data_IF_116722671629
#
_entry.id   IF_116722671629
#
_cell.length_a   1.000
_cell.length_b   1.000
_cell.length_c   1.000
_cell.angle_alpha   90.00
_cell.angle_beta   90.00
_cell.angle_gamma   90.00
#
_symmetry.space_group_name_H-M   'P 1'
#
loop_
_entity.id
_entity.type
_entity.pdbx_description
1 polymer ?
#
# COMPACT_ATOMS: atom_id res chain seq x y z
N UNK A 1 6.02 -9.78 26.79
CA UNK A 1 5.59 -9.42 25.72
C UNK A 1 6.53 -9.19 24.42
N UNK A 2 6.70 -9.54 23.62
CA UNK A 2 7.13 -8.61 22.44
C UNK A 2 6.51 -7.72 21.67
N UNK A 3 7.21 -6.58 21.00
CA UNK A 3 6.54 -4.99 20.89
C UNK A 3 5.30 -5.32 19.81
N UNK A 4 5.65 -6.53 18.87
CA UNK A 4 4.15 -7.27 18.34
C UNK A 4 3.05 -7.79 18.67
N UNK A 5 3.67 -8.43 19.85
CA UNK A 5 1.71 -8.18 20.88
C UNK A 5 1.32 -7.41 21.35
N UNK A 6 2.15 -6.51 21.58
CA UNK A 6 1.48 -5.16 22.52
C UNK A 6 0.74 -4.59 21.43
N UNK A 7 1.15 -4.66 20.12
CA UNK A 7 0.44 -3.88 18.82
C UNK A 7 -1.03 -4.44 18.81
N UNK A 8 -0.48 -5.89 18.71
CA UNK A 8 -1.93 -6.53 18.17
C UNK A 8 -3.22 -6.27 19.56
N UNK A 9 -2.85 -6.31 20.73
CA UNK A 9 -3.41 -5.96 21.74
C UNK A 9 -4.11 -4.63 21.40
N UNK A 10 -2.98 -3.50 21.32
CA UNK A 10 -3.91 -2.09 20.97
C UNK A 10 -5.19 -2.15 19.93
N UNK A 11 -4.66 -3.12 18.96
CA UNK A 11 -5.82 -2.97 17.89
C UNK A 11 -6.98 -3.94 18.43
N UNK A 12 -6.36 -5.13 18.94
CA UNK A 12 -8.01 -5.96 19.67
C UNK A 12 -8.74 -5.31 20.31
N UNK A 13 -7.99 -4.04 21.35
CA UNK A 13 -8.67 -3.21 21.93
C UNK A 13 -9.76 -2.06 21.00
N UNK A 14 -9.27 -1.25 20.29
CA UNK A 14 -9.80 -0.83 19.42
C UNK A 14 -11.28 -1.47 18.66
N UNK A 15 -10.81 -2.91 18.29
CA UNK A 15 -12.27 -3.76 17.95
C UNK A 15 -13.22 -3.51 18.90
N UNK A 16 -12.82 -4.06 20.04
CA UNK A 16 -13.72 -3.92 20.96
C UNK A 16 -14.54 -2.73 21.42
N UNK A 17 -13.57 -1.42 21.31
CA UNK A 17 -14.42 -0.29 21.92
C UNK A 17 -15.04 0.04 20.45
N UNK A 18 -14.57 0.07 19.32
CA UNK A 18 -15.40 0.20 18.07
C UNK A 18 -16.72 -0.90 17.80
N UNK A 19 -16.75 -1.92 18.10
CA UNK A 19 -17.96 -2.86 18.29
C UNK A 19 -19.10 -3.02 19.11
N UNK A 20 -17.95 -2.72 20.65
CA UNK A 20 -19.43 -2.19 21.84
C UNK A 20 -19.80 -0.82 21.48
N UNK A 21 -19.50 0.59 20.38
CA UNK A 21 -19.98 1.25 19.98
C UNK A 21 -21.00 0.94 19.21
N UNK A 22 -20.71 0.14 18.17
CA UNK A 22 -21.41 -0.13 17.07
C UNK A 22 -23.06 -0.64 17.76
N UNK A 23 -22.91 -1.50 18.35
CA UNK A 23 -24.01 -2.54 19.24
C UNK A 23 -24.62 -1.50 20.30
N UNK A 24 -24.30 -0.31 20.96
CA UNK A 24 -25.17 0.10 21.50
C UNK A 24 -26.10 1.53 20.59
N UNK A 25 -25.42 1.98 19.72
CA UNK A 25 -26.14 2.72 18.72
C UNK A 25 -24.86 3.06 17.82
N UNK A 26 -25.48 2.08 16.29
CA UNK A 26 -24.28 2.23 15.07
C UNK A 26 -24.12 3.95 14.49
N UNK A 27 -24.87 4.63 15.03
CA UNK A 27 -24.37 6.15 14.47
C UNK A 27 -23.61 6.93 15.59
N UNK A 28 -22.93 5.67 16.47
CA UNK A 28 -22.13 6.42 17.39
C UNK A 28 -20.77 6.45 15.93
N UNK A 29 -19.93 7.08 16.06
CA UNK A 29 -18.95 7.80 15.29
C UNK A 29 -17.75 6.51 15.59
N UNK A 30 -17.52 5.74 16.87
CA UNK A 30 -16.61 4.46 16.65
C UNK A 30 -17.09 3.64 16.07
N UNK A 31 -18.60 3.43 16.60
CA UNK A 31 -19.31 2.22 15.34
C UNK A 31 -19.70 2.26 14.54
N UNK A 32 -19.39 3.84 13.70
CA UNK A 32 -19.47 3.98 12.13
C UNK A 32 -17.87 3.78 11.76
N UNK A 33 -16.85 3.91 12.42
CA UNK A 33 -15.35 3.48 12.25
C UNK A 33 -15.22 2.24 11.98
N UNK A 34 -15.97 1.64 13.11
CA UNK A 34 -15.62 -0.43 12.82
C UNK A 34 -16.17 -0.88 12.03
N UNK A 35 -17.61 0.08 11.49
CA UNK A 35 -18.37 -0.36 10.34
C UNK A 35 -17.64 -0.31 8.87
N UNK A 36 -17.29 0.58 8.83
CA UNK A 36 -16.14 1.06 7.52
C UNK A 36 -15.04 -0.03 7.34
N UNK A 37 -13.95 -0.19 8.74
CA UNK A 37 -13.37 -1.07 8.48
C UNK A 37 -13.54 -2.66 7.99
N UNK A 38 -14.93 -3.16 8.20
CA UNK A 38 -15.71 -4.43 7.98
C UNK A 38 -16.12 -4.33 6.59
N UNK A 39 -16.90 -2.89 6.16
CA UNK A 39 -17.08 -2.67 4.66
C UNK A 39 -15.91 -3.11 3.61
N UNK A 40 -14.84 -2.48 3.95
CA UNK A 40 -13.68 -3.03 2.80
C UNK A 40 -13.50 -4.37 2.58
N UNK A 41 -14.14 -5.34 3.17
CA UNK A 41 -13.89 -6.45 3.14
C UNK A 41 -13.81 -6.89 1.43
N UNK A 42 -15.35 -6.55 1.45
CA UNK A 42 -15.72 -7.33 -0.44
C UNK A 42 -14.35 -6.65 -1.42
N UNK A 43 -13.70 -5.72 -1.36
CA UNK A 43 -12.75 -4.87 -2.02
C UNK A 43 -11.41 -5.13 -1.63
N UNK A 44 -11.07 -5.85 -0.51
CA UNK A 44 -9.85 -6.37 -0.62
C UNK A 44 -9.87 -7.70 -0.75
N UNK A 45 -10.71 -8.16 -0.55
CA UNK A 45 -11.61 -10.01 -1.33
C UNK A 45 -10.99 -9.46 -3.05
N UNK A 46 -11.68 -9.03 -3.39
CA UNK A 46 -11.68 -8.68 -5.15
C UNK A 46 -9.99 -8.83 -5.76
N UNK A 47 -9.08 -7.76 -4.89
CA UNK A 47 -8.29 -7.26 -5.13
C UNK A 47 -7.09 -8.08 -4.80
N UNK A 48 -7.26 -8.44 -3.41
CA UNK A 48 -6.10 -9.23 -2.71
C UNK A 48 -5.77 -10.39 -2.50
N UNK A 49 -6.93 -11.15 -2.47
CA UNK A 49 -7.44 -12.53 -2.91
C UNK A 49 -6.78 -13.26 -3.72
N UNK A 50 -7.38 -12.70 -4.91
CA UNK A 50 -7.24 -12.88 -6.32
C UNK A 50 -5.97 -12.91 -6.44
N UNK A 51 -5.40 -12.00 -6.20
CA UNK A 51 -3.90 -12.01 -6.90
C UNK A 51 -2.60 -12.81 -5.89
N UNK A 52 -3.07 -12.87 -4.61
CA UNK A 52 -2.17 -14.04 -3.47
C UNK A 52 -2.85 -15.51 -4.34
N UNK A 53 -3.61 -15.70 -4.87
CA UNK A 53 -4.25 -17.10 -5.56
C UNK A 53 -3.04 -17.34 -6.80
N UNK A 54 -3.27 -16.44 -7.46
CA UNK A 54 -2.35 -16.04 -8.74
C UNK A 54 -1.14 -15.71 -8.82
N UNK A 55 -0.80 -15.36 -8.04
CA UNK A 55 0.79 -15.26 -7.92
C UNK A 55 1.95 -16.19 -7.68
N UNK A 56 1.71 -17.61 -7.12
CA UNK A 56 2.63 -18.46 -7.44
C UNK A 56 2.59 -18.57 -8.64
N UNK A 57 1.70 -18.99 -9.65
CA UNK A 57 1.76 -19.32 -11.15
C UNK A 57 2.16 -18.48 -11.83
N UNK A 58 1.76 -16.94 -11.52
CA UNK A 58 2.20 -15.08 -12.21
C UNK A 58 3.91 -15.63 -11.80
N UNK A 59 4.92 -16.02 -10.82
CA UNK A 59 6.08 -16.27 -10.62
C UNK A 59 6.64 -17.59 -11.10
N UNK A 60 6.17 -18.47 -11.25
CA UNK A 60 6.66 -19.36 -12.47
C UNK A 60 7.05 -19.37 -13.69
N UNK A 61 5.91 -18.18 -14.03
CA UNK A 61 5.20 -17.91 -15.76
C UNK A 61 7.05 -16.40 -16.17
N UNK A 62 6.90 -15.71 -14.85
CA UNK A 62 8.51 -14.78 -14.80
C UNK A 62 9.63 -15.28 -14.49
N UNK A 63 9.65 -16.00 -13.07
CA UNK A 63 11.61 -16.31 -13.25
C UNK A 63 12.09 -16.85 -14.60
N UNK A 64 11.83 -17.26 -15.64
CA UNK A 64 13.04 -17.20 -16.79
C UNK A 64 13.03 -16.23 -17.27
N UNK A 65 12.52 -14.83 -16.67
CA UNK A 65 12.94 -13.98 -17.19
C UNK A 65 13.60 -12.82 -16.23
N UNK A 66 12.85 -13.10 -14.72
CA UNK A 66 13.06 -12.30 -13.66
C UNK A 66 14.32 -13.22 -13.02
N UNK A 67 14.47 -13.77 -13.13
CA UNK A 67 15.56 -14.68 -12.31
C UNK A 67 17.28 -13.71 -12.76
N UNK A 68 17.05 -14.40 -14.18
CA UNK A 68 18.39 -14.10 -14.84
C UNK A 68 18.52 -12.55 -14.38
N UNK A 69 17.42 -11.75 -14.71
CA UNK A 69 18.12 -9.94 -14.53
C UNK A 69 18.70 -9.47 -13.15
N UNK A 70 17.70 -10.20 -12.49
CA UNK A 70 18.26 -9.76 -11.56
C UNK A 70 19.35 -10.22 -10.59
N UNK A 71 19.82 -11.38 -11.03
CA UNK A 71 20.59 -12.02 -10.20
C UNK A 71 22.43 -11.02 -11.39
N UNK A 72 22.14 -10.67 -12.62
CA UNK A 72 23.15 -9.95 -12.95
C UNK A 72 23.32 -8.58 -12.64
N UNK A 73 22.58 -7.96 -11.70
CA UNK A 73 22.84 -6.64 -10.68
C UNK A 73 23.11 -7.41 -9.13
N UNK A 74 23.39 -8.73 -9.11
CA UNK A 74 23.57 -9.46 -7.63
C UNK A 74 22.43 -9.41 -6.79
N UNK A 75 21.23 -8.59 -7.50
CA UNK A 75 19.93 -8.73 -6.61
C UNK A 75 18.94 -9.76 -6.34
N UNK A 76 18.79 -9.79 -5.39
CA UNK A 76 17.44 -11.30 -5.10
C UNK A 76 16.06 -10.70 -6.05
N UNK A 77 15.56 -11.79 -7.18
CA UNK A 77 14.40 -11.87 -7.83
C UNK A 77 13.36 -11.19 -7.24
N UNK A 78 13.02 -11.50 -5.44
CA UNK A 78 12.23 -11.00 -4.34
C UNK A 78 12.09 -9.43 -5.39
N UNK A 79 12.81 -8.69 -5.46
CA UNK A 79 12.71 -7.12 -5.25
C UNK A 79 11.64 -6.69 -7.12
N UNK A 80 11.37 -7.91 -7.94
CA UNK A 80 10.68 -7.41 -8.83
C UNK A 80 8.98 -7.25 -8.34
N UNK A 81 9.29 -7.86 -7.18
CA UNK A 81 7.16 -7.70 -6.35
C UNK A 81 7.23 -6.30 -6.33
N UNK A 82 7.85 -5.38 -6.37
CA UNK A 82 8.24 -3.65 -6.02
C UNK A 82 7.00 -3.50 -6.95
N UNK A 83 7.19 -3.69 -8.59
CA UNK A 83 6.38 -3.22 -9.28
C UNK A 83 4.96 -4.02 -9.67
N UNK A 84 4.64 -4.69 -8.30
CA UNK A 84 3.22 -5.56 -8.49
C UNK A 84 2.70 -5.12 -7.53
N UNK A 85 2.82 -4.26 -6.48
CA UNK A 85 2.79 -3.90 -5.01
C UNK A 85 1.41 -3.52 -5.35
N UNK A 86 0.00 -3.66 -5.80
CA UNK A 86 -1.54 -3.56 -5.40
C UNK A 86 -1.86 -3.87 -3.99
N UNK A 87 -2.34 -3.09 -3.44
CA UNK A 87 -2.53 -3.46 -2.11
C UNK A 87 -2.32 -4.49 -0.85
N UNK A 88 -1.27 -4.66 -0.93
CA UNK A 88 -0.82 -5.83 0.00
C UNK A 88 -0.24 -7.41 -0.88
N UNK A 89 -0.67 -7.02 -2.37
CA UNK A 89 -0.43 -7.97 -3.20
C UNK A 89 1.66 -8.34 -4.01
N UNK A 90 2.02 -7.65 -3.84
CA UNK A 90 3.75 -7.73 -3.65
C UNK A 90 4.07 -8.62 -2.59
N UNK A 91 3.64 -8.99 -2.07
CA UNK A 91 3.95 -10.14 -0.81
C UNK A 91 4.83 -11.20 -1.16
N UNK A 92 2.67 -11.91 -1.53
CA UNK A 92 3.03 -13.50 -2.08
C UNK A 92 3.87 -13.29 -3.37
N UNK A 93 3.90 -12.45 -4.11
CA UNK A 93 5.08 -12.40 -5.52
C UNK A 93 6.04 -12.31 -5.17
N UNK A 94 6.63 -11.67 -4.05
CA UNK A 94 8.14 -11.84 -3.66
C UNK A 94 8.67 -13.12 -2.78
N UNK A 95 7.59 -13.26 -2.20
CA UNK A 95 7.78 -14.64 -1.28
C UNK A 95 7.96 -15.65 -2.55
N UNK A 96 7.28 -16.03 -3.83
CA UNK A 96 7.38 -17.27 -4.89
C UNK A 96 8.36 -16.62 -5.68
N UNK A 97 8.88 -15.53 -5.84
CA UNK A 97 10.36 -15.25 -6.48
C UNK A 97 11.76 -15.64 -5.73
N UNK A 98 11.72 -15.12 -4.43
CA UNK A 98 12.48 -15.13 -3.58
C UNK A 98 13.77 -16.20 -3.81
N UNK A 99 14.85 -15.43 -3.57
CA UNK A 99 15.66 -16.99 -3.15
C UNK A 99 16.43 -16.68 -1.73
N UNK A 100 16.00 -15.75 -1.21
CA UNK A 100 16.42 -15.62 0.28
C UNK A 100 14.57 -14.98 0.71
N UNK A 101 14.15 -15.39 1.97
CA UNK A 101 12.95 -15.15 2.63
C UNK A 101 12.70 -13.86 3.45
N UNK A 102 14.33 -13.90 4.15
CA UNK A 102 14.24 -12.27 4.50
C UNK A 102 14.25 -11.10 3.79
N UNK A 103 14.97 -11.08 2.28
CA UNK A 103 14.64 -10.04 0.99
C UNK A 103 13.16 -10.45 0.63
N UNK A 104 12.86 -11.46 0.77
CA UNK A 104 11.09 -11.31 0.30
C UNK A 104 10.29 -10.24 1.40
N UNK A 105 10.53 -10.26 2.44
CA UNK A 105 9.94 -9.77 3.95
C UNK A 105 10.60 -7.77 3.33
N UNK A 106 11.47 -7.59 3.52
CA UNK A 106 12.33 -6.59 2.45
C UNK A 106 11.63 -6.07 1.71
N UNK A 107 11.42 -6.44 0.84
CA UNK A 107 11.12 -6.12 -0.58
C UNK A 107 9.17 -6.30 -0.95
N UNK A 108 8.98 -7.37 -0.09
CA UNK A 108 7.74 -7.52 -0.83
C UNK A 108 6.47 -6.67 0.56
N UNK A 109 7.28 -6.32 1.67
CA UNK A 109 5.97 -5.40 2.37
C UNK A 109 6.25 -4.02 1.76
N UNK A 110 6.88 -3.17 2.57
CA UNK A 110 6.99 -1.57 2.77
C UNK A 110 7.26 -1.04 1.35
N UNK A 111 8.09 -1.70 0.63
CA UNK A 111 8.73 -1.58 -0.63
C UNK A 111 7.72 -1.57 -1.63
N UNK A 112 7.60 -2.85 -1.82
CA UNK A 112 6.34 -3.00 -2.94
C UNK A 112 4.97 -2.30 -2.41
N UNK A 113 4.73 -2.00 -1.29
CA UNK A 113 3.43 -1.74 -1.27
C UNK A 113 3.34 0.40 -1.48
N UNK A 114 4.89 1.10 -0.92
CA UNK A 114 4.95 2.15 -1.57
C UNK A 114 5.05 2.62 -2.70
N UNK A 115 5.90 1.61 -3.87
CA UNK A 115 6.29 2.01 -5.14
C UNK A 115 4.65 1.38 -5.92
N UNK A 116 4.33 0.14 -5.54
CA UNK A 116 3.02 -0.08 -6.41
C UNK A 116 1.95 0.04 -6.22
N UNK A 117 1.29 0.76 -5.15
CA UNK A 117 0.68 1.68 -4.36
C UNK A 117 0.66 2.99 -5.21
N UNK A 118 2.05 3.55 -5.34
CA UNK A 118 1.83 4.97 -5.98
C UNK A 118 1.43 4.45 -7.48
N UNK A 119 2.30 3.80 -8.13
CA UNK A 119 1.73 3.34 -9.32
C UNK A 119 0.30 2.78 -9.78
N UNK A 120 -0.25 2.05 -9.18
CA UNK A 120 -1.28 1.38 -9.09
C UNK A 120 -2.78 2.29 -8.80
N UNK A 121 -2.27 3.35 -8.28
CA UNK A 121 -3.32 3.56 -6.89
C UNK A 121 -3.24 5.21 -7.26
N UNK A 122 -2.14 5.96 -6.27
CA UNK A 122 -2.36 7.06 -5.53
C UNK A 122 -1.97 8.40 -7.52
N UNK A 123 -1.54 7.66 -8.51
CA UNK A 123 -1.30 8.35 -9.79
C UNK A 123 -2.67 8.61 -10.47
N UNK A 124 -3.30 6.94 -10.52
CA UNK A 124 -4.57 7.24 -11.24
C UNK A 124 -5.81 7.68 -10.58
N UNK A 125 -5.28 7.51 -9.03
CA UNK A 125 -6.58 8.33 -8.20
C UNK A 125 -6.87 9.80 -8.31
N UNK A 126 -5.33 10.06 -8.43
CA UNK A 126 -4.99 11.66 -7.94
C UNK A 126 -5.63 12.36 -9.28
N UNK A 127 -5.30 11.94 -10.69
CA UNK A 127 -5.04 12.00 -11.55
C UNK A 127 -7.02 12.27 -11.88
N UNK A 128 -7.47 11.54 -11.58
CA UNK A 128 -9.31 11.51 -11.69
C UNK A 128 -9.63 12.59 -10.57
N UNK A 129 -9.38 12.63 -9.61
CA UNK A 129 -9.99 13.65 -8.18
C UNK A 129 -9.35 15.36 -8.56
N UNK A 130 -8.11 14.82 -8.99
CA UNK A 130 -7.43 16.46 -8.98
C UNK A 130 -7.83 17.43 -10.17
N UNK A 131 -8.15 18.55 -10.04
CA UNK A 131 -7.84 19.44 -10.98
C UNK A 131 -6.11 19.14 -11.70
N UNK A 132 -5.67 19.83 -13.31
CA UNK A 132 -4.25 19.99 -13.76
C UNK A 132 -3.83 20.94 -13.12
N UNK A 133 -4.25 21.84 -11.99
CA UNK A 133 -2.96 22.76 -11.90
C UNK A 133 -2.66 22.15 -9.94
N UNK A 134 -3.74 21.16 -9.40
CA UNK A 134 -3.80 20.68 -8.38
C UNK A 134 -2.76 19.20 -8.51
N UNK A 135 -3.30 18.87 -9.74
CA UNK A 135 -2.35 17.41 -10.13
C UNK A 135 -0.95 17.75 -10.70
N UNK A 136 -0.51 19.17 -11.01
CA UNK A 136 0.87 19.16 -10.91
C UNK A 136 1.40 19.64 -9.92
N UNK A 137 0.64 20.30 -8.90
CA UNK A 137 1.28 20.11 -7.39
C UNK A 137 1.53 18.66 -6.71
N UNK A 138 0.65 18.11 -6.90
CA UNK A 138 0.89 16.46 -6.31
C UNK A 138 1.85 16.12 -7.43
N UNK A 139 2.06 16.02 -8.37
CA UNK A 139 3.31 15.57 -9.23
C UNK A 139 4.34 15.90 -8.59
N UNK A 140 4.63 17.23 -7.80
CA UNK A 140 6.01 17.94 -7.57
C UNK A 140 5.94 16.97 -5.94
N UNK A 141 4.82 16.48 -5.53
CA UNK A 141 4.80 15.88 -4.21
C UNK A 141 5.25 14.85 -4.38
N UNK A 142 4.81 13.47 -5.15
CA UNK A 142 5.38 12.78 -5.44
C UNK A 142 6.37 12.21 -5.55
N UNK A 143 7.22 13.32 -6.72
CA UNK A 143 8.25 13.01 -7.17
C UNK A 143 9.48 13.28 -5.78
N UNK A 144 9.14 13.80 -4.75
CA UNK A 144 9.82 14.08 -3.60
C UNK A 144 9.43 12.91 -2.85
N UNK A 145 8.39 11.93 -2.56
CA UNK A 145 8.04 11.31 -1.84
C UNK A 145 8.46 9.94 -2.82
N UNK A 146 9.14 9.91 -3.92
CA UNK A 146 9.44 8.70 -4.48
C UNK A 146 10.74 8.48 -4.21
N UNK A 147 12.14 9.79 -4.00
CA UNK A 147 12.58 10.01 -4.27
C UNK A 147 13.32 9.60 -2.71
N UNK A 148 12.64 9.92 -1.73
CA UNK A 148 12.85 8.81 -0.22
C UNK A 148 12.46 7.44 -0.10
N UNK A 149 11.70 6.86 -0.50
CA UNK A 149 11.57 5.52 -0.44
C UNK A 149 13.02 4.38 -0.19
N UNK A 150 14.05 4.67 -1.43
CA UNK A 150 15.38 4.09 -0.90
C UNK A 150 15.77 4.33 0.35
N UNK A 151 15.68 5.61 0.74
CA UNK A 151 16.23 5.57 2.24
C UNK A 151 15.24 5.03 3.48
N UNK A 152 14.27 5.22 3.08
CA UNK A 152 13.17 4.42 3.86
C UNK A 152 12.85 2.79 3.74
N UNK A 153 13.58 2.21 2.72
CA UNK A 153 13.40 0.60 2.62
C UNK A 153 15.51 0.67 3.24
N UNK A 154 16.61 0.81 2.77
CA UNK A 154 17.56 0.63 3.83
C UNK A 154 17.58 0.75 4.78
N UNK A 155 16.53 1.69 5.35
CA UNK A 155 16.39 1.82 6.84
C UNK A 155 15.36 0.63 7.86
N UNK A 156 14.42 0.41 7.08
CA UNK A 156 13.87 -0.38 7.34
C UNK A 156 13.79 -1.80 6.91
N UNK A 157 15.15 -2.20 5.84
CA UNK A 157 16.09 -3.57 6.17
C UNK A 157 16.73 -3.66 7.10
N UNK A 158 17.93 -2.36 7.49
CA UNK A 158 19.01 -2.78 8.44
C UNK A 158 17.72 -2.42 10.18
N UNK A 159 16.87 -1.99 10.48
CA UNK A 159 16.08 -2.58 11.58
C UNK A 159 15.49 -3.74 11.27
N UNK A 160 14.98 -4.76 10.41
CA UNK A 160 14.78 -5.61 10.19
C UNK A 160 15.54 -6.68 11.04
N UNK A 161 17.46 -6.01 10.61
CA UNK A 161 18.31 -7.11 11.39
C UNK A 161 18.82 -7.40 9.89
N UNK A 162 18.56 -7.32 8.76
CA UNK A 162 19.66 -7.58 7.57
C UNK A 162 20.76 -6.94 7.32
N UNK A 163 21.89 -8.09 6.90
CA UNK A 163 23.41 -7.38 6.77
C UNK A 163 22.91 -6.48 5.95
N UNK A 164 24.45 -5.17 6.22
CA UNK A 164 24.69 -3.73 5.66
C UNK A 164 24.53 -4.42 3.91
N UNK A 165 25.21 -5.06 3.01
CA UNK A 165 25.37 -5.77 1.73
C UNK A 165 24.12 -6.04 1.19
N UNK A 166 23.15 -6.93 2.09
CA UNK A 166 22.12 -7.34 1.34
C UNK A 166 21.23 -6.14 1.07
N UNK A 167 20.65 -5.40 1.93
CA UNK A 167 20.02 -4.37 2.03
C UNK A 167 20.45 -3.44 1.11
N UNK A 168 21.85 -2.78 0.70
CA UNK A 168 22.59 -1.65 -0.22
C UNK A 168 21.91 -2.39 -1.93
N UNK A 169 22.08 -3.75 -2.09
CA UNK A 169 22.21 -4.41 -2.93
C UNK A 169 20.62 -4.76 -3.64
N UNK A 170 19.97 -5.23 -2.46
CA UNK A 170 18.38 -5.34 -2.98
C UNK A 170 17.89 -3.99 -3.25
N UNK A 171 18.46 -2.99 -2.99
CA UNK A 171 17.86 -1.28 -2.60
C UNK A 171 18.21 -0.84 -4.13
N UNK A 172 18.93 -1.32 -4.73
CA UNK A 172 19.34 -0.78 -6.14
C UNK A 172 18.23 -0.94 -7.01
N UNK A 173 17.29 -1.64 -7.35
CA UNK A 173 16.28 -1.57 -8.39
C UNK A 173 15.48 -0.46 -7.83
N UNK A 174 15.21 -0.77 -6.91
CA UNK A 174 14.27 0.74 -6.25
C UNK A 174 14.96 1.95 -6.36
N UNK A 175 16.47 2.41 -6.32
CA UNK A 175 17.02 3.51 -6.33
C UNK A 175 17.01 3.78 -8.01
N UNK A 176 16.97 2.86 -8.50
CA UNK A 176 17.27 2.89 -10.34
C UNK A 176 15.63 3.17 -10.85
N UNK A 177 14.55 2.64 -10.51
CA UNK A 177 13.45 3.00 -10.90
C UNK A 177 12.75 4.26 -10.22
N UNK A 178 12.97 4.67 -8.79
CA UNK A 178 12.85 6.16 -8.30
C UNK A 178 12.86 7.05 -9.14
N UNK A 179 14.29 7.02 -9.22
CA UNK A 179 15.01 7.87 -10.34
C UNK A 179 14.36 7.80 -11.80
N UNK A 180 14.13 6.55 -12.57
CA UNK A 180 13.46 6.94 -13.58
C UNK A 180 12.60 7.18 -13.60
N UNK A 181 10.88 7.54 -12.50
CA UNK A 181 9.90 7.56 -12.31
C UNK A 181 10.97 9.27 -12.74
N UNK A 182 11.36 9.80 -11.35
CA UNK A 182 11.37 10.83 -11.21
C UNK A 182 11.89 11.53 -12.76
N UNK A 183 12.44 11.50 -13.60
CA UNK A 183 13.01 11.67 -14.94
C UNK A 183 11.49 11.56 -15.24
N UNK A 184 10.52 10.45 -16.07
CA UNK A 184 9.81 10.01 -16.30
C UNK A 184 8.36 11.25 -15.95
N UNK A 185 8.44 11.66 -14.67
CA UNK A 185 7.41 12.90 -14.58
C UNK A 185 7.83 14.51 -15.32
N UNK A 186 9.27 14.06 -14.63
CA UNK A 186 9.44 15.92 -15.73
C UNK A 186 9.63 15.90 -17.00
N UNK A 187 9.90 14.68 -17.74
CA UNK A 187 10.09 14.95 -19.09
C UNK A 187 8.77 14.52 -19.31
N UNK A 188 7.58 12.99 -19.57
CA UNK A 188 6.82 12.88 -20.22
C UNK A 188 6.02 12.33 -18.60
N UNK A 189 4.95 13.26 -18.28
CA UNK A 189 4.12 13.36 -17.20
C UNK A 189 3.07 12.56 -17.58
N UNK A 190 2.71 12.91 -18.93
CA UNK A 190 0.81 12.22 -19.52
C UNK A 190 1.24 11.24 -19.48
N UNK A 191 2.53 10.35 -20.21
CA UNK A 191 2.45 9.14 -20.92
C UNK A 191 2.93 8.15 -19.58
N UNK A 192 3.50 8.70 -18.84
CA UNK A 192 3.40 7.80 -17.61
C UNK A 192 2.41 7.93 -16.73
N UNK A 193 1.43 8.55 -16.50
CA UNK A 193 0.32 8.66 -15.94
C UNK A 193 -0.58 7.85 -16.55
N UNK A 194 -0.70 7.66 -18.16
CA UNK A 194 -1.54 6.73 -18.75
C UNK A 194 -0.87 5.30 -18.53
N UNK A 195 0.80 5.06 -19.09
CA UNK A 195 1.47 4.16 -18.39
C UNK A 195 1.01 3.35 -16.96
N UNK A 196 0.69 4.13 -15.82
CA UNK A 196 0.31 3.64 -14.94
C UNK A 196 -0.79 3.34 -14.88
N UNK A 197 -2.03 3.91 -15.12
CA UNK A 197 -3.52 3.88 -15.21
C UNK A 197 -3.59 2.23 -16.04
N UNK A 198 -3.12 2.13 -17.31
CA UNK A 198 -2.84 0.84 -18.00
C UNK A 198 -2.57 -0.35 -17.23
N UNK A 199 -1.32 -0.06 -16.35
CA UNK A 199 -0.21 -1.08 -15.45
C UNK A 199 -1.19 -1.10 -14.39
N UNK A 200 -2.04 -0.12 -13.69
CA UNK A 200 -3.18 -0.88 -12.75
C UNK A 200 -3.91 -1.30 -12.84
N UNK A 201 -4.88 -1.19 -13.96
CA UNK A 201 -6.18 -1.89 -14.65
C UNK A 201 -5.39 -3.78 -15.26
N UNK A 202 -4.43 -3.66 -15.69
CA UNK A 202 -3.84 -4.87 -15.92
C UNK A 202 -3.62 -5.78 -14.78
N UNK A 203 -3.15 -5.12 -13.34
CA UNK A 203 -2.63 -5.94 -12.54
C UNK A 203 -4.40 -6.30 -11.90
N UNK A 204 -5.18 -5.83 -11.85
CA UNK A 204 -6.31 -5.72 -11.08
C UNK A 204 -7.52 -7.21 -11.91
N UNK A 205 -6.84 -6.81 -13.60
CA UNK A 205 -7.28 -8.03 -13.94
C UNK A 205 -7.21 -9.47 -13.85
N UNK A 206 -5.43 -9.50 -13.42
CA UNK A 206 -4.57 -10.50 -12.98
C UNK A 206 -5.37 -11.23 -12.08
N UNK A 207 -5.73 -10.27 -10.73
CA UNK A 207 -6.01 -10.32 -9.78
C UNK A 207 -7.50 -11.29 -9.93
N UNK A 208 -8.62 -10.58 -10.42
CA UNK A 208 -9.83 -10.81 -10.93
C UNK A 208 -9.88 -12.31 -11.46
N UNK A 209 -9.01 -12.49 -12.24
CA UNK A 209 -8.55 -13.81 -13.20
C UNK A 209 -8.40 -15.11 -11.93
N UNK A 210 -7.22 -14.50 -11.33
CA UNK A 210 -6.77 -15.37 -10.30
C UNK A 210 -8.29 -15.83 -9.33
N UNK A 211 -9.05 -14.40 -8.58
CA UNK A 211 -10.37 -15.14 -8.32
C UNK A 211 -11.31 -15.92 -8.70
N UNK A 212 -11.45 -15.75 -10.00
CA UNK A 212 -12.82 -16.23 -10.42
C UNK A 212 -12.17 -17.38 -10.93
N UNK A 213 -10.84 -17.72 -11.46
CA UNK A 213 -10.60 -19.50 -11.32
C UNK A 213 -10.47 -20.08 -10.28
N UNK A 214 -10.05 -19.95 -9.08
CA UNK A 214 -9.62 -19.77 -7.41
C UNK A 214 -11.12 -20.22 -7.35
N UNK A 215 -11.97 -19.43 -7.47
CA UNK A 215 -13.41 -19.60 -6.67
C UNK A 215 -13.99 -20.49 -7.45
N UNK A 216 -14.03 -20.67 -8.91
CA UNK A 216 -14.68 -21.93 -9.85
C UNK A 216 -13.91 -23.06 -9.04
N UNK A 217 -12.94 -23.42 -8.88
CA UNK A 217 -12.04 -24.81 -8.39
C UNK A 217 -12.59 -24.89 -6.95
N UNK A 218 -12.73 -23.72 -6.25
CA UNK A 218 -13.59 -23.96 -4.82
C UNK A 218 -14.85 -24.54 -4.89
N UNK A 219 -15.60 -24.02 -5.81
CA UNK A 219 -16.54 -24.40 -5.98
C UNK A 219 -17.20 -25.90 -6.39
N UNK A 220 -16.23 -26.06 -7.62
CA UNK A 220 -16.91 -27.38 -8.54
C UNK A 220 -15.86 -28.63 -7.94
N UNK A 221 -14.73 -28.36 -7.42
CA UNK A 221 -13.51 -29.05 -7.37
C UNK A 221 -12.46 -28.86 -8.89
N UNK A 222 -12.93 -28.80 -9.78
CA UNK A 222 -12.05 -28.76 -11.23
C UNK A 222 -11.45 -28.01 -10.75
N UNK A 223 -10.14 -28.06 -11.19
CA UNK A 223 -8.95 -27.51 -11.11
C UNK A 223 -8.86 -26.50 -12.51
N UNK A 224 -8.88 -25.39 -12.36
CA UNK A 224 -8.81 -23.91 -13.72
C UNK A 224 -7.65 -24.10 -14.23
N UNK A 225 -6.54 -23.62 -13.00
CA UNK A 225 -5.23 -23.08 -13.73
C UNK A 225 -4.15 -24.20 -12.93
N UNK A 226 -3.27 -25.14 -13.43
CA UNK A 226 -2.66 -26.20 -12.38
C UNK A 226 -1.61 -24.82 -11.74
N UNK A 227 -1.15 -25.51 -10.56
CA UNK A 227 -0.62 -24.64 -9.46
C UNK A 227 -0.87 -23.74 -8.43
N UNK A 228 -1.92 -23.31 -9.04
CA UNK A 228 -2.83 -22.31 -7.62
C UNK A 228 -2.95 -22.64 -6.54
N UNK A 229 -2.73 -21.96 -5.29
CA UNK A 229 -2.97 -22.16 -4.22
C UNK A 229 -4.52 -22.16 -3.76
N UNK A 230 -5.41 -22.39 -2.83
CA UNK A 230 -6.60 -22.45 -2.20
C UNK A 230 -6.61 -20.86 -2.05
N UNK A 231 -8.16 -20.92 -3.05
CA UNK A 231 -8.90 -18.91 -2.86
C UNK A 231 -9.12 -18.82 -1.42
N UNK A 232 -9.17 -19.98 -0.68
CA UNK A 232 -9.36 -19.68 0.90
C UNK A 232 -8.13 -18.87 1.72
N UNK A 233 -6.97 -19.32 1.05
CA UNK A 233 -5.65 -19.11 1.75
C UNK A 233 -5.62 -17.45 1.80
N UNK A 234 -6.27 -17.18 0.40
CA UNK A 234 -6.31 -15.31 0.29
C UNK A 234 -7.45 -14.91 1.22
N UNK A 235 -8.50 -15.67 1.01
CA UNK A 235 -9.45 -14.97 1.70
C UNK A 235 -9.67 -14.57 3.13
N UNK A 236 -9.01 -15.73 3.93
CA UNK A 236 -8.35 -16.35 5.34
C UNK A 236 -7.35 -14.55 5.58
N UNK A 237 -6.33 -14.84 5.09
CA UNK A 237 -5.86 -13.27 5.28
C UNK A 237 -6.51 -12.35 5.06
N UNK A 238 -7.29 -12.06 4.33
CA UNK A 238 -7.98 -10.77 3.91
C UNK A 238 -8.99 -10.64 5.14
N UNK A 239 -9.39 -11.54 5.71
CA UNK A 239 -10.09 -11.56 7.21
C UNK A 239 -9.49 -11.09 8.41
N UNK A 240 -8.16 -11.30 8.07
CA UNK A 240 -7.09 -11.51 9.57
C UNK A 240 -7.28 -9.59 9.08
N UNK A 241 -6.85 -9.33 8.01
CA UNK A 241 -6.43 -7.78 7.56
C UNK A 241 -8.12 -6.78 7.98
N UNK A 242 -9.19 -7.34 7.76
CA UNK A 242 -10.16 -6.46 8.15
C UNK A 242 -10.39 -6.76 9.68
N UNK A 243 -10.23 -7.69 10.71
CA UNK A 243 -10.43 -7.60 12.12
C UNK A 243 -9.09 -6.58 12.24
N UNK A 244 -7.98 -6.38 11.87
CA UNK A 244 -6.91 -5.10 12.17
C UNK A 244 -7.37 -3.96 11.81
N UNK A 245 -7.97 -3.60 10.24
CA UNK A 245 -8.96 -2.16 9.93
C UNK A 245 -9.93 -1.96 11.28
N UNK A 246 -10.86 -2.70 11.38
CA UNK A 246 -12.32 -2.80 12.05
C UNK A 246 -11.36 -2.20 13.55
N UNK A 247 -10.29 -2.60 13.74
CA UNK A 247 -9.78 -2.18 15.13
C UNK A 247 -8.84 -1.14 15.42
N UNK A 248 -8.27 -0.76 13.96
CA UNK A 248 -7.74 0.26 13.95
C UNK A 248 -8.26 1.39 13.44
N UNK A 249 -9.08 1.79 12.87
CA UNK A 249 -10.09 3.05 12.65
C UNK A 249 -10.82 3.48 13.89
N UNK A 250 -11.19 2.72 14.60
CA UNK A 250 -11.88 3.59 15.74
C UNK A 250 -10.63 4.35 16.47
N UNK A 251 -9.62 3.79 16.28
CA UNK A 251 -8.39 3.97 17.34
C UNK A 251 -7.53 5.22 16.91
N UNK A 252 -7.99 5.32 15.52
CA UNK A 252 -7.25 6.52 14.44
C UNK A 252 -7.88 7.54 15.24
N UNK A 253 -9.56 7.20 15.14
CA UNK A 253 -10.49 8.10 15.42
C UNK A 253 -10.51 9.23 16.47
N UNK A 254 -10.14 8.40 17.41
CA UNK A 254 -9.51 8.54 18.92
C UNK A 254 -8.33 9.70 18.83
N UNK A 255 -7.60 8.85 18.15
CA UNK A 255 -6.03 9.52 18.23
C UNK A 255 -6.04 10.56 17.35
N UNK A 256 -6.88 10.56 16.31
CA UNK A 256 -7.03 12.02 15.51
C UNK A 256 -7.69 13.17 16.26
N UNK A 257 -8.44 13.00 17.08
CA UNK A 257 -8.80 14.01 18.20
C UNK A 257 -7.67 14.34 18.86
N UNK A 258 -7.40 13.52 20.09
CA UNK A 258 -6.23 13.83 20.95
C UNK A 258 -5.49 14.54 20.10
N UNK A 259 -4.89 14.30 18.73
CA UNK A 259 -3.56 14.75 18.27
C UNK A 259 -3.90 16.21 17.49
N UNK A 260 -5.01 16.32 17.53
CA UNK A 260 -5.51 17.39 16.11
C UNK A 260 -4.98 18.30 16.93
N UNK A 261 -4.94 18.68 17.96
CA UNK A 261 -4.31 20.86 18.67
C UNK A 261 -2.58 20.25 18.71
N UNK A 262 -1.80 19.73 19.41
CA UNK A 262 -0.21 19.16 18.90
C UNK A 262 -0.47 19.34 17.61
N UNK A 263 -0.80 18.67 16.42
CA UNK A 263 -0.46 18.62 15.00
C UNK A 263 -0.77 20.00 14.23
N UNK A 264 -1.78 20.19 14.65
CA UNK A 264 -1.96 22.11 14.40
C UNK A 264 -1.16 23.05 14.63
N UNK A 265 -0.19 23.37 16.08
CA UNK A 265 0.60 23.69 16.24
C UNK A 265 1.79 23.18 15.44
N UNK A 266 2.50 22.16 15.80
CA UNK A 266 3.65 21.57 14.77
C UNK A 266 3.08 22.17 13.05
N UNK A 267 1.91 22.00 12.33
CA UNK A 267 1.82 22.88 11.15
C UNK A 267 1.79 23.78 10.87
N UNK A 268 1.16 24.70 11.57
CA UNK A 268 1.67 26.11 11.62
C UNK A 268 2.91 26.56 11.52
N UNK A 269 3.77 25.94 12.37
CA UNK A 269 5.09 26.09 12.29
C UNK A 269 5.90 25.52 11.00
N UNK A 270 5.61 24.78 10.59
CA UNK A 270 5.67 24.17 9.12
C UNK A 270 5.22 25.10 8.29
N UNK A 271 4.38 25.81 8.37
CA UNK A 271 3.33 26.78 6.99
C UNK A 271 2.48 26.04 6.81
N UNK A 272 1.91 25.44 6.86
CA UNK A 272 0.77 23.79 6.68
C UNK A 272 -0.56 25.04 7.45
N UNK A 273 -1.60 24.78 6.55
CA UNK A 273 -2.96 25.09 7.35
C UNK A 273 -3.32 24.06 7.77
N UNK A 274 -4.36 24.03 8.23
CA UNK A 274 -5.43 23.46 9.32
C UNK A 274 -6.02 22.03 8.56
N UNK A 275 -6.64 22.29 7.10
CA UNK A 275 -6.85 20.98 6.64
C UNK A 275 -5.66 20.59 6.01
N UNK A 276 -4.19 21.02 5.30
CA UNK A 276 -3.17 20.34 5.02
C UNK A 276 -2.71 19.07 6.49
N UNK A 277 -3.24 19.85 7.76
CA UNK A 277 -2.09 18.92 8.65
C UNK A 277 -3.78 17.87 8.83
N UNK A 278 -4.99 17.97 8.57
CA UNK A 278 -5.66 16.85 8.38
C UNK A 278 -5.68 16.26 7.79
N UNK A 279 -5.15 16.36 6.22
CA UNK A 279 -4.61 15.53 5.11
C UNK A 279 -3.70 14.89 6.00
N UNK A 280 -2.92 14.89 6.43
CA UNK A 280 -1.46 14.22 6.76
C UNK A 280 -1.71 13.14 7.38
N UNK A 281 -2.69 13.52 8.35
CA UNK A 281 -3.49 12.40 9.55
C UNK A 281 -4.48 11.29 8.85
N UNK A 282 -5.61 11.78 8.20
CA UNK A 282 -6.42 11.05 7.12
C UNK A 282 -5.48 9.87 6.03
N UNK A 283 -4.39 10.63 5.58
CA UNK A 283 -3.47 10.04 4.94
C UNK A 283 -3.35 8.07 6.00
N UNK A 284 -2.76 8.27 7.03
CA UNK A 284 -2.62 7.16 7.78
C UNK A 284 -3.96 6.18 8.01
N UNK A 285 -4.91 6.39 7.31
CA UNK A 285 -5.73 5.23 7.65
C UNK A 285 -6.41 5.29 6.36
N UNK A 286 -6.11 6.31 5.33
CA UNK A 286 -6.80 6.19 3.88
C UNK A 286 -6.43 7.71 3.13
N UNK A 287 -5.98 7.71 1.76
CA UNK A 287 -5.60 8.61 1.41
C UNK A 287 -6.40 9.45 0.47
N UNK A 288 -7.26 8.46 0.66
CA UNK A 288 -8.74 9.07 -0.50
C UNK A 288 -9.70 10.27 -0.14
N UNK A 289 -9.71 10.52 0.97
CA UNK A 289 -10.23 11.65 1.75
C UNK A 289 -9.58 12.64 1.85
N UNK A 290 -7.87 12.72 1.78
CA UNK A 290 -7.05 13.53 1.83
C UNK A 290 -6.72 14.10 -0.08
N UNK A 291 -7.35 13.07 -1.09
CA UNK A 291 -7.30 13.59 -2.36
C UNK A 291 -8.42 14.97 -2.14
N UNK A 292 -9.83 14.05 -2.15
CA UNK A 292 -11.19 14.97 -1.72
C UNK A 292 -10.57 16.26 -1.12
N UNK A 293 -9.77 16.53 -0.01
CA UNK A 293 -9.40 18.12 0.39
C UNK A 293 -8.13 18.55 -0.05
N UNK A 294 -7.83 18.29 -0.95
CA UNK A 294 -6.83 19.20 -1.56
C UNK A 294 -7.36 20.09 -2.19
N UNK A 295 -8.15 20.29 -2.57
CA UNK A 295 -8.81 21.54 -3.21
C UNK A 295 -9.11 22.68 -2.05
N UNK A 296 -9.08 22.25 -0.63
CA UNK A 296 -8.81 23.34 -0.03
C UNK A 296 -7.48 23.39 0.71
N UNK A 297 -6.68 22.83 0.05
CA UNK A 297 -4.99 23.10 1.19
C UNK A 297 -4.41 23.84 0.33
N UNK A 298 -3.64 24.96 1.04
CA UNK A 298 -2.32 25.38 0.67
C UNK A 298 -1.62 24.82 -0.84
N UNK A 299 -1.11 25.43 -1.44
CA UNK A 299 -0.07 24.84 -2.72
C UNK A 299 1.30 24.05 -1.70
N UNK A 300 1.64 24.65 -0.65
CA UNK A 300 2.44 23.71 0.19
C UNK A 300 1.99 22.68 0.67
N UNK A 301 0.85 22.65 1.09
CA UNK A 301 -0.29 21.58 1.94
C UNK A 301 -0.17 20.40 0.84
N UNK A 302 -0.69 20.69 -0.63
CA UNK A 302 -0.83 19.51 -1.17
C UNK A 302 0.41 19.16 -1.56
N UNK A 303 1.72 19.86 -2.04
CA UNK A 303 2.98 18.87 -2.15
C UNK A 303 3.58 18.56 -1.04
N UNK A 304 3.38 18.79 -0.01
CA UNK A 304 3.60 17.73 1.52
C UNK A 304 2.69 16.73 1.38
N UNK A 305 1.54 16.73 1.37
CA UNK A 305 0.53 15.80 1.48
C UNK A 305 0.51 15.09 0.86
N UNK A 306 0.95 14.93 -0.42
CA UNK A 306 1.65 14.64 -1.84
C UNK A 306 2.56 13.59 -1.49
N UNK A 307 3.91 13.99 -1.15
CA UNK A 307 4.97 12.89 -0.70
C UNK A 307 4.48 12.32 0.71
N UNK A 308 3.88 12.78 1.43
CA UNK A 308 3.07 11.83 2.45
C UNK A 308 2.22 10.79 2.01
N UNK A 309 1.16 10.71 1.09
CA UNK A 309 1.08 9.77 0.60
C UNK A 309 1.67 8.68 -0.01
N UNK A 310 2.88 8.79 -0.51
CA UNK A 310 3.62 8.15 -1.76
C UNK A 310 4.53 7.15 -0.38
N UNK A 311 4.87 7.66 0.94
CA UNK A 311 5.44 6.85 2.21
C UNK A 311 4.39 6.26 2.93
N UNK A 312 3.39 6.22 2.85
CA UNK A 312 2.09 5.86 3.94
C UNK A 312 1.03 5.01 2.70
N UNK A 313 1.18 4.95 1.68
CA UNK A 313 0.48 4.19 1.13
C UNK A 313 0.76 2.79 1.42
N UNK A 314 -0.65 2.26 2.00
CA UNK A 314 -0.47 0.68 2.59
C UNK A 314 0.03 0.23 3.96
N UNK A 315 0.22 1.70 4.62
CA UNK A 315 0.82 1.45 5.87
C UNK A 315 -0.22 0.83 6.99
N UNK A 316 -1.79 1.18 6.77
CA UNK A 316 -2.85 0.78 7.70
C UNK A 316 -3.87 0.22 6.74
N UNK A 317 -3.69 -0.47 5.42
CA UNK A 317 -4.77 -0.62 4.73
C UNK A 317 -5.25 0.19 3.77
N UNK A 318 -4.73 0.97 2.66
CA UNK A 318 -5.39 1.54 1.69
C UNK A 318 -4.92 0.92 0.67
#
# INVERSE_FOLDING_TARGET
MTSYQIIKIIIAIGLAVGGISFCVNPDLRLGKKFQEGFAMAGQMMLSIAGIMTIAPVLAEILKPVVVPVFRLIGADPACFAIFFGCDMGGYPLAVSLAESQDVAKMMGLAPAAMIGGTLTFAIPVGKAMLTDEEFHLFSKGMLMGVMTIPVGTIAGGLIQGNAWNIVLINNIPIIVFSVLLTIGFKVCQEQLVRAADMFGKMITKIGLIGLIAGGFTYMTGITVIPGMPSVMDGMTTVCGMVFILAGTMPLLEIFTRAASEPLNRIGRKAGMDAVSMSGIIFTLASCVPTFAMMKNMTKRGIVINSAWIVTCVGLLGS
#
